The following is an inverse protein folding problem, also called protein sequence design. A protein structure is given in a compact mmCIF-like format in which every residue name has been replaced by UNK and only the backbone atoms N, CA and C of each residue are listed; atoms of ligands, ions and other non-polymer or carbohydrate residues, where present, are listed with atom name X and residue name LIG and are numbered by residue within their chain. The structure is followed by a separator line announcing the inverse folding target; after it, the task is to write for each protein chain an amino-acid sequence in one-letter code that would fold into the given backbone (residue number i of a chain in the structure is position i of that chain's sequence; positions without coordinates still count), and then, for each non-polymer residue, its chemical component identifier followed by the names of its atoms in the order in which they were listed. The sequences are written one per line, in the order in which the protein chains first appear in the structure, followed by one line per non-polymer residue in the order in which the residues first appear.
data_IF_514103803607
#
_entry.id   IF_514103803607
#
_cell.length_a   1.000
_cell.length_b   1.000
_cell.length_c   1.000
_cell.angle_alpha   90.00
_cell.angle_beta   90.00
_cell.angle_gamma   90.00
#
_symmetry.space_group_name_H-M   'P 1'
#
loop_
_entity.id
_entity.type
_entity.pdbx_description
1 polymer ?
#
# COMPACT_ATOMS: atom_id res chain seq x y z
N UNK A 1 -78.78 -25.48 -5.82
CA UNK A 1 -77.61 -25.50 -6.82
C UNK A 1 -76.22 -25.27 -6.74
N UNK A 2 -75.73 -26.17 -6.11
CA UNK A 2 -74.78 -25.79 -6.30
C UNK A 2 -72.93 -26.15 -6.66
N UNK A 3 -72.96 -24.61 -6.51
CA UNK A 3 -71.42 -24.34 -7.34
C UNK A 3 -70.23 -24.42 -7.00
N UNK A 4 -69.38 -25.42 -7.24
CA UNK A 4 -68.76 -26.17 -7.51
C UNK A 4 -67.11 -25.20 -8.16
N UNK A 5 -66.90 -24.27 -7.03
CA UNK A 5 -65.37 -23.36 -7.51
C UNK A 5 -64.57 -24.31 -7.45
N UNK A 6 -63.72 -24.30 -8.79
CA UNK A 6 -62.40 -25.28 -8.96
C UNK A 6 -61.12 -24.85 -8.63
N UNK A 7 -60.19 -24.98 -7.32
CA UNK A 7 -59.26 -24.90 -6.55
C UNK A 7 -58.27 -24.78 -8.31
N UNK A 8 -57.93 -23.78 -8.29
CA UNK A 8 -56.15 -23.98 -9.65
C UNK A 8 -55.34 -24.34 -8.52
N UNK A 9 -54.16 -24.98 -9.11
CA UNK A 9 -53.34 -25.48 -8.89
C UNK A 9 -52.26 -24.19 -8.53
N UNK A 10 -51.50 -23.64 -7.47
CA UNK A 10 -50.71 -23.06 -7.45
C UNK A 10 -49.10 -23.30 -8.26
N UNK A 11 -48.85 -22.41 -8.90
CA UNK A 11 -47.84 -22.99 -10.26
C UNK A 11 -46.36 -22.96 -9.55
N UNK A 12 -45.93 -23.64 -8.91
CA UNK A 12 -44.46 -23.65 -8.29
C UNK A 12 -43.85 -23.10 -9.80
N UNK A 13 -43.21 -21.62 -9.42
CA UNK A 13 -42.37 -21.29 -10.27
C UNK A 13 -40.81 -21.93 -9.28
N UNK A 14 -40.14 -22.62 -10.13
CA UNK A 14 -38.65 -23.53 -9.63
C UNK A 14 -38.07 -22.24 -10.50
N UNK A 15 -38.11 -21.28 -8.52
CA UNK A 15 -36.80 -20.46 -9.15
C UNK A 15 -35.29 -20.91 -9.74
N UNK A 16 -35.40 -20.86 -10.77
CA UNK A 16 -33.92 -21.39 -11.64
C UNK A 16 -33.01 -20.78 -10.34
N UNK A 17 -31.58 -21.88 -10.47
CA UNK A 17 -30.38 -21.13 -9.48
C UNK A 17 -29.56 -20.91 -10.64
N UNK A 18 -30.20 -19.28 -10.99
CA UNK A 18 -28.92 -18.65 -11.67
C UNK A 18 -27.99 -18.21 -11.02
N UNK A 19 -26.95 -19.24 -10.93
CA UNK A 19 -25.69 -19.09 -10.01
C UNK A 19 -25.37 -17.87 -10.39
N UNK A 20 -25.22 -16.62 -9.36
CA UNK A 20 -24.83 -15.76 -9.30
C UNK A 20 -23.67 -15.45 -9.98
N UNK A 21 -23.11 -15.21 -10.89
CA UNK A 21 -22.05 -14.60 -11.20
C UNK A 21 -21.14 -13.89 -10.76
N UNK A 22 -19.66 -13.91 -9.93
CA UNK A 22 -19.05 -13.46 -9.42
C UNK A 22 -18.85 -11.93 -10.12
N UNK A 23 -19.32 -10.63 -9.15
CA UNK A 23 -19.16 -9.40 -9.95
C UNK A 23 -17.69 -9.36 -10.91
N UNK A 24 -17.64 -8.39 -12.03
CA UNK A 24 -16.41 -8.40 -12.75
C UNK A 24 -15.95 -7.36 -11.87
N UNK A 25 -14.31 -6.98 -12.03
CA UNK A 25 -13.43 -6.02 -11.85
C UNK A 25 -13.64 -4.95 -12.87
N UNK A 26 -14.20 -3.35 -12.18
CA UNK A 26 -13.87 -2.52 -13.32
C UNK A 26 -12.99 -2.66 -14.24
N UNK A 27 -12.53 -2.54 -15.32
CA UNK A 27 -11.52 -1.69 -16.29
C UNK A 27 -11.76 -0.43 -16.43
N UNK A 28 -10.25 0.00 -16.53
CA UNK A 28 -10.51 1.68 -16.81
C UNK A 28 -9.44 1.87 -18.20
N UNK A 29 -9.81 2.72 -19.32
CA UNK A 29 -8.70 2.69 -20.08
C UNK A 29 -9.12 4.54 -19.76
N UNK A 30 -7.30 5.50 -19.79
CA UNK A 30 -7.91 6.89 -19.43
C UNK A 30 -7.43 7.69 -20.99
N UNK A 31 -7.66 8.77 -20.69
CA UNK A 31 -7.55 9.78 -21.55
C UNK A 31 -6.65 10.86 -21.53
N UNK A 32 -6.18 11.32 -20.55
CA UNK A 32 -5.22 12.48 -19.62
C UNK A 32 -3.81 12.16 -19.81
N UNK A 33 -2.82 12.26 -20.27
CA UNK A 33 -1.80 12.27 -20.65
C UNK A 33 -0.80 11.36 -19.41
N UNK A 34 0.48 10.49 -19.81
CA UNK A 34 1.28 9.64 -18.88
C UNK A 34 2.95 10.42 -18.71
N UNK A 35 2.92 11.13 -17.23
CA UNK A 35 4.08 11.78 -16.66
C UNK A 35 4.84 11.09 -15.62
N UNK A 36 6.35 11.24 -15.45
CA UNK A 36 6.99 10.61 -14.56
C UNK A 36 6.54 10.99 -13.29
N UNK A 37 6.27 10.13 -12.13
CA UNK A 37 5.89 10.76 -11.05
C UNK A 37 6.91 11.90 -10.15
N UNK A 38 8.13 11.50 -9.97
CA UNK A 38 9.26 12.43 -9.65
C UNK A 38 8.89 13.94 -10.34
N UNK A 39 8.73 13.96 -12.05
CA UNK A 39 8.39 15.39 -12.44
C UNK A 39 7.09 15.81 -11.96
N UNK A 40 6.01 15.80 -11.34
CA UNK A 40 4.64 15.99 -10.70
C UNK A 40 5.40 16.43 -9.33
N UNK A 41 5.87 15.40 -8.53
CA UNK A 41 6.20 15.77 -6.90
C UNK A 41 7.09 17.29 -6.88
N UNK A 42 7.85 17.22 -8.22
CA UNK A 42 8.52 18.81 -8.06
C UNK A 42 7.73 20.05 -8.45
N UNK A 43 6.54 19.68 -9.30
CA UNK A 43 6.37 20.66 -9.59
C UNK A 43 5.01 21.16 -8.41
N UNK A 44 4.61 19.66 -7.55
CA UNK A 44 4.07 20.24 -6.10
C UNK A 44 4.65 20.82 -4.89
N UNK A 45 6.11 20.86 -5.05
CA UNK A 45 7.14 21.46 -4.39
C UNK A 45 7.47 22.38 -4.75
N UNK A 46 7.25 22.57 -6.15
CA UNK A 46 7.52 24.43 -7.12
C UNK A 46 6.58 25.30 -6.88
N UNK A 47 5.10 24.72 -6.68
CA UNK A 47 4.12 25.38 -6.01
C UNK A 47 3.92 25.72 -4.75
N UNK A 48 4.47 24.71 -3.62
CA UNK A 48 4.21 25.40 -2.54
C UNK A 48 5.19 26.24 -2.28
N UNK A 49 6.17 25.92 -2.73
CA UNK A 49 7.63 26.84 -2.52
C UNK A 49 6.92 28.69 -2.95
N UNK A 50 6.46 28.48 -3.90
CA UNK A 50 5.81 29.75 -4.83
C UNK A 50 4.48 30.32 -3.45
N UNK A 51 4.06 29.32 -3.05
CA UNK A 51 2.60 30.01 -2.14
C UNK A 51 2.94 29.67 -0.70
N UNK A 52 3.84 30.11 -0.01
CA UNK A 52 4.16 29.92 1.29
C UNK A 52 3.12 29.97 2.15
N UNK A 53 1.79 30.42 2.07
CA UNK A 53 0.62 30.78 3.02
C UNK A 53 -0.12 29.09 2.66
N UNK A 54 0.61 28.16 1.79
CA UNK A 54 -0.69 26.91 1.88
C UNK A 54 0.89 26.03 1.97
N UNK A 55 -0.32 25.07 3.40
CA UNK A 55 0.38 23.95 3.97
C UNK A 55 0.31 23.05 3.52
N UNK A 56 -1.09 22.35 2.48
CA UNK A 56 -1.50 21.85 1.76
C UNK A 56 -2.44 21.92 0.57
N UNK A 57 -2.30 21.29 -0.17
CA UNK A 57 -3.38 21.55 -1.53
C UNK A 57 -4.42 20.10 -1.57
N UNK A 58 -5.57 21.10 -1.89
CA UNK A 58 -6.44 19.72 -2.52
C UNK A 58 -6.07 19.44 -3.96
N UNK A 59 -6.28 18.39 -4.41
CA UNK A 59 -6.65 18.30 -5.74
C UNK A 59 -7.82 18.93 -6.68
N UNK A 60 -8.43 19.22 -5.89
CA UNK A 60 -9.72 20.50 -6.52
C UNK A 60 -9.20 21.86 -6.70
N UNK A 61 -8.06 21.99 -5.78
CA UNK A 61 -7.32 23.63 -6.21
C UNK A 61 -7.19 23.92 -7.25
N UNK A 62 -8.22 24.79 -8.21
CA UNK A 62 -8.22 24.98 -9.70
C UNK A 62 -6.71 25.70 -10.18
N UNK A 63 -6.27 26.60 -9.15
CA UNK A 63 -4.94 27.46 -8.76
C UNK A 63 -4.20 26.45 -9.32
N UNK A 64 -3.50 25.37 -8.44
CA UNK A 64 -2.86 24.78 -8.58
C UNK A 64 -2.93 23.90 -9.74
N UNK A 65 -3.78 23.32 -10.25
CA UNK A 65 -4.38 22.32 -11.58
C UNK A 65 -3.73 23.28 -12.57
N UNK A 66 -4.38 24.80 -12.34
CA UNK A 66 -3.71 25.57 -14.16
C UNK A 66 -2.34 25.95 -14.17
N UNK A 67 -2.00 25.96 -12.51
CA UNK A 67 -0.13 26.17 -12.80
C UNK A 67 0.58 24.62 -13.21
N UNK A 68 0.32 23.56 -12.60
CA UNK A 68 0.52 22.04 -13.06
C UNK A 68 0.17 21.44 -14.24
N UNK A 69 -0.86 22.43 -15.47
CA UNK A 69 -0.79 21.69 -16.37
C UNK A 69 0.19 23.13 -17.25
N UNK A 70 0.21 24.00 -17.23
CA UNK A 70 1.07 25.00 -17.51
C UNK A 70 2.70 24.78 -18.02
N UNK A 71 2.91 23.96 -16.21
CA UNK A 71 4.24 23.66 -16.37
C UNK A 71 4.56 21.97 -16.98
N UNK A 72 3.77 21.23 -16.61
CA UNK A 72 4.02 20.24 -17.61
C UNK A 72 3.69 20.73 -18.85
N UNK A 73 2.86 21.19 -19.46
CA UNK A 73 3.24 21.61 -21.17
C UNK A 73 4.67 22.44 -21.29
N UNK A 74 5.14 23.11 -20.46
CA UNK A 74 6.05 23.77 -20.98
C UNK A 74 7.61 22.60 -20.75
N UNK A 75 7.35 21.01 -20.08
CA UNK A 75 8.30 20.39 -19.88
C UNK A 75 7.96 19.27 -21.00
N UNK A 76 6.78 19.15 -21.29
CA UNK A 76 6.29 18.20 -22.79
C UNK A 76 5.21 18.73 -23.34
N UNK A 77 6.04 19.36 -24.31
CA UNK A 77 4.94 20.10 -25.23
C UNK A 77 4.26 19.52 -25.95
N UNK A 78 4.77 17.98 -26.40
CA UNK A 78 4.10 16.73 -27.34
C UNK A 78 3.12 16.39 -26.53
N UNK A 79 2.83 16.46 -25.38
CA UNK A 79 2.30 15.26 -24.48
C UNK A 79 0.73 16.11 -23.91
N UNK A 80 1.28 17.58 -23.13
CA UNK A 80 0.42 17.98 -22.46
C UNK A 80 -0.57 19.45 -23.28
N UNK A 81 -2.09 18.88 -23.07
CA UNK A 81 -3.17 19.71 -23.41
C UNK A 81 -3.78 20.69 -22.45
N UNK A 82 -4.23 21.37 -22.95
CA UNK A 82 -5.38 22.39 -21.94
C UNK A 82 -6.32 21.51 -21.37
N UNK A 83 -6.91 21.40 -20.47
CA UNK A 83 -7.93 20.92 -19.59
C UNK A 83 -7.31 19.48 -18.97
N UNK A 84 -5.95 19.03 -19.08
CA UNK A 84 -5.66 17.68 -18.72
C UNK A 84 -6.38 17.32 -17.23
N UNK A 85 -6.04 18.15 -16.80
CA UNK A 85 -6.04 18.17 -14.90
C UNK A 85 -7.38 18.05 -14.47
N UNK A 86 -8.32 18.56 -15.21
CA UNK A 86 -9.81 18.39 -15.26
C UNK A 86 -10.67 16.94 -15.82
N UNK A 87 -10.38 16.69 -16.76
CA UNK A 87 -10.23 15.54 -17.43
C UNK A 87 -9.93 14.37 -16.23
N UNK A 88 -8.78 14.24 -16.31
CA UNK A 88 -8.18 13.09 -15.23
C UNK A 88 -9.28 13.06 -13.65
N UNK A 89 -9.33 14.26 -13.27
CA UNK A 89 -10.30 14.86 -11.79
C UNK A 89 -11.17 13.99 -12.08
N UNK A 90 -12.09 14.12 -13.05
CA UNK A 90 -13.37 13.37 -13.59
C UNK A 90 -13.54 11.64 -13.73
N UNK A 91 -12.70 11.29 -14.57
CA UNK A 91 -11.72 10.31 -14.24
C UNK A 91 -11.43 9.33 -13.09
N UNK A 92 -10.91 9.70 -12.27
CA UNK A 92 -10.81 9.34 -10.87
C UNK A 92 -11.68 9.50 -10.12
N UNK A 93 -12.98 10.49 -10.54
CA UNK A 93 -13.86 10.26 -9.59
C UNK A 93 -14.83 8.94 -10.20
N UNK A 94 -14.92 9.27 -11.82
CA UNK A 94 -15.36 7.63 -12.00
C UNK A 94 -15.11 6.10 -11.96
N UNK A 95 -13.93 6.81 -11.48
CA UNK A 95 -13.14 5.14 -11.16
C UNK A 95 -13.38 4.99 -9.82
N UNK A 96 -13.27 5.61 -8.72
CA UNK A 96 -14.16 5.65 -7.31
C UNK A 96 -15.50 5.52 -6.95
N UNK A 97 -15.82 5.77 -8.03
CA UNK A 97 -18.03 5.20 -8.02
C UNK A 97 -18.05 3.70 -8.36
N UNK A 98 -17.10 3.49 -9.41
CA UNK A 98 -17.08 2.22 -9.93
C UNK A 98 -16.69 0.99 -9.43
N UNK A 99 -15.57 1.61 -8.39
CA UNK A 99 -15.02 0.33 -7.40
C UNK A 99 -15.90 0.63 -6.30
N UNK A 100 -16.46 1.56 -5.81
CA UNK A 100 -17.05 1.42 -4.45
C UNK A 100 -18.54 0.45 -5.06
N UNK A 101 -18.93 0.60 -6.69
CA UNK A 101 -19.96 0.09 -6.89
C UNK A 101 -19.52 -1.68 -6.43
N UNK A 102 -18.06 -2.08 -7.61
CA UNK A 102 -17.82 -3.11 -7.25
C UNK A 102 -17.50 -3.79 -6.17
N UNK A 103 -17.12 -2.71 -4.60
CA UNK A 103 -16.98 -3.55 -3.49
C UNK A 103 -18.47 -4.02 -3.14
N UNK A 104 -19.52 -3.20 -2.94
CA UNK A 104 -20.95 -3.56 -2.86
C UNK A 104 -21.52 -4.57 -3.23
N UNK A 105 -21.58 -4.95 -4.64
CA UNK A 105 -21.51 -6.34 -5.63
C UNK A 105 -20.86 -7.32 -5.02
N UNK A 106 -19.50 -7.20 -4.39
CA UNK A 106 -18.46 -7.99 -4.24
C UNK A 106 -19.37 -8.48 -2.59
N UNK A 107 -19.44 -8.10 -1.96
CA UNK A 107 -19.75 -8.05 -0.71
C UNK A 107 -21.50 -8.85 -0.66
N UNK A 108 -22.34 -8.77 -1.84
CA UNK A 108 -23.84 -8.94 -1.52
C UNK A 108 -23.66 -10.37 -2.16
N UNK A 109 -22.85 -10.46 -3.16
CA UNK A 109 -22.14 -11.72 -3.86
C UNK A 109 -21.79 -12.53 -2.80
N UNK A 110 -20.73 -12.37 -2.00
CA UNK A 110 -20.24 -13.16 -1.20
C UNK A 110 -21.33 -13.44 -0.04
N UNK A 111 -22.36 -12.57 0.56
CA UNK A 111 -23.33 -12.96 1.35
C UNK A 111 -24.35 -14.25 0.98
N UNK A 112 -24.67 -13.59 -0.39
CA UNK A 112 -25.23 -15.12 -0.95
C UNK A 112 -24.73 -16.29 -1.33
N UNK A 113 -23.06 -16.68 -1.46
CA UNK A 113 -22.90 -17.77 -1.87
C UNK A 113 -22.23 -18.20 -0.34
N UNK A 114 -23.09 -17.92 0.94
CA UNK A 114 -22.55 -18.02 2.29
C UNK A 114 -21.12 -17.96 2.70
N UNK A 115 -20.50 -17.38 2.39
CA UNK A 115 -18.74 -16.98 2.17
C UNK A 115 -18.83 -16.41 3.51
N UNK A 116 -19.31 -15.15 4.12
CA UNK A 116 -19.80 -14.23 5.12
C UNK A 116 -20.03 -14.65 5.76
N UNK A 117 -19.30 -15.95 7.04
CA UNK A 117 -19.69 -16.17 8.04
C UNK A 117 -20.19 -15.16 8.96
N UNK A 118 -21.20 -14.65 9.57
CA UNK A 118 -21.73 -13.48 10.53
C UNK A 118 -21.06 -13.51 11.83
N UNK A 119 -18.95 -13.50 11.30
CA UNK A 119 -18.35 -13.24 11.93
C UNK A 119 -17.92 -11.27 12.24
N UNK A 120 -18.75 -10.71 13.56
CA UNK A 120 -17.92 -9.82 14.48
C UNK A 120 -18.86 -8.02 14.03
N UNK A 121 -19.56 -7.67 14.82
CA UNK A 121 -19.45 -6.22 15.05
C UNK A 121 -20.18 -5.18 13.68
N UNK A 122 -21.76 -5.12 13.76
CA UNK A 122 -22.38 -4.18 14.16
C UNK A 122 -22.22 -3.16 12.92
N UNK A 123 -22.82 -3.51 11.82
CA UNK A 123 -23.04 -2.76 10.60
C UNK A 123 -24.49 -3.06 10.83
N UNK A 124 -25.03 -1.77 11.27
CA UNK A 124 -26.64 -1.83 11.04
C UNK A 124 -26.95 -1.55 9.51
N UNK A 125 -27.36 -2.51 8.80
CA UNK A 125 -28.27 -2.20 7.51
C UNK A 125 -29.12 -0.78 8.02
N UNK A 126 -28.59 0.33 6.65
CA UNK A 126 -29.20 1.82 7.45
C UNK A 126 -30.52 1.63 6.26
N UNK A 127 -30.85 0.94 5.91
CA UNK A 127 -32.45 0.45 5.17
C UNK A 127 -33.44 -0.55 5.96
N UNK A 128 -32.86 -1.51 6.43
CA UNK A 128 -33.83 -2.48 7.17
C UNK A 128 -33.50 -2.45 8.79
N UNK A 129 -32.62 -1.55 9.55
CA UNK A 129 -32.74 -1.58 10.68
C UNK A 129 -32.43 -2.90 11.57
N UNK A 130 -32.20 -3.87 10.57
CA UNK A 130 -32.14 -5.06 11.45
C UNK A 130 -30.91 -5.63 12.07
N UNK A 131 -30.48 -5.96 13.00
CA UNK A 131 -29.24 -6.39 13.93
C UNK A 131 -29.23 -8.46 13.11
N UNK A 132 -28.09 -8.94 12.62
CA UNK A 132 -27.92 -10.07 12.49
C UNK A 132 -27.84 -10.72 14.34
N UNK A 133 -28.80 -11.13 14.59
CA UNK A 133 -28.79 -11.89 15.91
C UNK A 133 -28.22 -13.03 15.71
N UNK A 134 -26.89 -13.55 16.49
CA UNK A 134 -26.69 -14.87 16.78
C UNK A 134 -27.57 -16.25 17.06
N UNK A 135 -27.32 -17.06 16.42
CA UNK A 135 -28.21 -18.01 16.54
C UNK A 135 -27.84 -18.55 18.54
N UNK A 136 -29.21 -19.02 19.31
CA UNK A 136 -29.35 -18.88 20.41
C UNK A 136 -28.24 -19.85 20.87
N UNK A 137 -27.47 -19.54 21.97
CA UNK A 137 -26.97 -20.00 22.62
C UNK A 137 -27.25 -20.68 23.44
N UNK A 138 -26.48 -22.04 23.80
CA UNK A 138 -27.86 -23.46 24.19
C UNK A 138 -27.14 -23.68 25.70
N UNK A 139 -26.25 -22.71 26.08
CA UNK A 139 -26.17 -22.73 27.26
C UNK A 139 -25.28 -23.40 28.65
N UNK A 140 -24.38 -24.12 27.22
CA UNK A 140 -23.21 -25.15 28.19
C UNK A 140 -21.59 -25.29 27.74
N UNK A 141 -21.12 -24.17 28.29
CA UNK A 141 -19.81 -24.24 28.11
C UNK A 141 -19.15 -22.60 28.49
N UNK A 142 -18.33 -23.36 29.47
CA UNK A 142 -17.07 -21.83 30.21
C UNK A 142 -16.80 -21.02 29.08
N UNK A 143 -17.24 -19.85 29.53
CA UNK A 143 -16.58 -18.97 28.46
C UNK A 143 -14.80 -18.63 28.80
N UNK A 144 -13.99 -19.51 27.79
CA UNK A 144 -12.84 -18.33 27.40
C UNK A 144 -13.49 -18.23 25.76
N UNK A 145 -13.52 -16.39 25.68
CA UNK A 145 -13.04 -16.15 24.64
C UNK A 145 -12.20 -16.40 23.17
N UNK A 146 -12.49 -17.29 22.71
CA UNK A 146 -11.31 -17.76 22.00
C UNK A 146 -10.70 -15.98 20.98
N UNK A 147 -10.83 -15.03 21.28
CA UNK A 147 -10.66 -13.63 20.80
C UNK A 147 -10.36 -12.91 21.78
N UNK A 148 -9.95 -13.05 22.78
CA UNK A 148 -9.30 -12.63 24.00
C UNK A 148 -7.21 -12.79 23.21
N UNK A 149 -6.93 -11.98 22.36
CA UNK A 149 -5.25 -12.49 22.80
C UNK A 149 -4.44 -12.22 23.92
N UNK A 150 -4.20 -13.17 24.82
CA UNK A 150 -3.61 -13.02 25.95
C UNK A 150 -2.52 -12.83 25.90
N UNK A 151 -1.67 -12.56 24.81
CA UNK A 151 -0.29 -11.84 24.38
C UNK A 151 0.25 -10.42 24.90
N UNK A 152 -1.18 -9.62 24.95
CA UNK A 152 -0.62 -8.28 25.28
C UNK A 152 -1.54 -7.74 26.97
N UNK A 153 -2.30 -8.99 27.66
CA UNK A 153 -2.32 -9.01 28.60
C UNK A 153 -1.53 -8.65 29.87
N UNK A 154 -1.06 -7.57 30.45
CA UNK A 154 0.05 -7.13 31.31
C UNK A 154 0.94 -5.75 30.36
N UNK A 155 0.96 -5.72 29.12
CA UNK A 155 1.72 -4.56 28.48
C UNK A 155 0.80 -3.62 28.91
N UNK A 156 0.66 -2.45 29.79
CA UNK A 156 0.46 -1.21 29.87
C UNK A 156 0.35 -0.33 28.40
N UNK A 157 -1.22 -0.51 28.33
CA UNK A 157 -1.25 0.82 26.99
C UNK A 157 -0.13 2.27 27.15
N UNK A 158 0.68 2.24 25.86
CA UNK A 158 1.35 2.83 26.74
C UNK A 158 0.98 4.32 26.89
N UNK A 159 1.03 4.93 27.87
CA UNK A 159 0.38 5.67 28.55
C UNK A 159 0.79 7.55 27.73
N UNK A 160 -0.11 7.67 27.30
CA UNK A 160 0.72 8.81 26.01
C UNK A 160 1.29 10.08 27.19
N UNK A 161 2.24 10.62 26.88
CA UNK A 161 3.14 12.27 27.61
C UNK A 161 1.71 12.46 27.96
N UNK A 162 0.95 13.12 29.03
CA UNK A 162 0.04 14.52 29.29
C UNK A 162 -0.41 14.82 28.08
N UNK A 163 -1.58 14.64 28.41
CA UNK A 163 -2.31 15.80 27.25
C UNK A 163 -1.97 17.20 26.46
N UNK A 164 -1.15 17.82 27.87
CA UNK A 164 -0.11 19.10 27.38
C UNK A 164 0.41 19.39 26.68
N UNK A 165 1.27 18.06 25.66
CA UNK A 165 2.48 18.22 25.39
C UNK A 165 2.30 18.02 23.87
N UNK A 166 1.96 18.64 23.31
CA UNK A 166 1.85 18.74 21.82
C UNK A 166 3.34 18.83 21.50
N UNK A 167 4.08 18.10 20.59
CA UNK A 167 5.58 18.61 20.44
C UNK A 167 5.33 19.98 19.32
N UNK A 168 6.04 20.61 19.91
CA UNK A 168 6.35 22.24 19.34
C UNK A 168 7.12 21.80 18.42
N UNK A 169 6.82 22.79 16.70
CA UNK A 169 7.68 22.25 15.45
C UNK A 169 8.74 22.46 15.70
N UNK A 170 9.48 22.89 16.62
CA UNK A 170 11.01 22.76 17.29
C UNK A 170 11.31 21.51 17.39
N UNK A 171 10.67 20.40 18.36
CA UNK A 171 10.54 19.28 18.56
C UNK A 171 10.39 18.09 17.20
N UNK A 172 9.77 19.03 16.44
CA UNK A 172 9.75 18.38 15.07
C UNK A 172 10.95 18.59 14.15
N UNK A 173 11.55 19.73 14.18
CA UNK A 173 12.65 20.16 13.51
C UNK A 173 14.03 19.55 14.20
N UNK A 174 13.73 19.09 15.33
CA UNK A 174 14.79 18.87 16.06
C UNK A 174 14.78 17.09 15.86
N UNK A 175 14.08 16.50 15.82
CA UNK A 175 13.56 15.01 15.06
C UNK A 175 14.21 14.39 14.15
N UNK A 176 13.25 15.59 13.51
CA UNK A 176 14.53 15.67 11.70
C UNK A 176 15.71 16.00 11.33
N UNK A 177 16.64 16.89 12.36
CA UNK A 177 17.94 16.89 12.87
C UNK A 177 18.64 16.09 12.96
N UNK A 178 18.42 15.23 13.71
CA UNK A 178 19.09 14.08 14.21
C UNK A 178 19.13 13.29 13.45
N UNK A 179 18.89 13.04 12.22
CA UNK A 179 19.16 12.50 10.48
C UNK A 179 20.04 13.78 9.71
N UNK A 180 20.19 14.56 10.04
CA UNK A 180 21.01 15.99 9.06
C UNK A 180 22.03 15.06 7.56
N UNK A 181 22.36 13.85 8.14
CA UNK A 181 23.47 13.11 6.91
C UNK A 181 22.68 12.72 6.33
N UNK A 182 21.49 11.84 6.74
CA UNK A 182 20.87 10.74 6.29
C UNK A 182 19.44 11.64 5.09
N UNK A 183 18.63 12.86 5.98
CA UNK A 183 18.48 13.54 4.87
C UNK A 183 18.81 14.40 3.77
N UNK A 184 20.20 14.49 4.29
CA UNK A 184 21.08 15.89 2.99
C UNK A 184 21.90 14.31 1.79
N UNK A 185 21.62 13.30 2.38
CA UNK A 185 21.86 11.93 1.36
C UNK A 185 20.99 11.38 0.96
N UNK A 186 19.22 11.64 1.43
CA UNK A 186 18.17 11.57 0.51
C UNK A 186 18.06 12.70 -0.50
N UNK A 187 18.28 13.58 0.07
CA UNK A 187 18.30 14.72 -1.24
C UNK A 187 19.31 14.97 -2.32
N UNK A 188 20.82 14.09 -1.67
CA UNK A 188 21.55 14.32 -2.83
C UNK A 188 21.68 12.65 -3.56
N UNK A 189 21.17 11.81 -2.92
CA UNK A 189 20.71 10.87 -4.05
C UNK A 189 19.73 10.65 -4.75
N UNK A 190 18.63 11.62 -4.39
CA UNK A 190 17.56 12.15 -5.09
C UNK A 190 18.10 13.22 -6.02
N UNK A 191 19.42 13.84 -5.83
CA UNK A 191 19.46 14.59 -6.96
C UNK A 191 20.44 13.74 -8.19
N UNK A 192 21.30 12.97 -7.42
CA UNK A 192 21.89 11.81 -8.65
C UNK A 192 20.84 10.71 -9.07
N UNK A 193 20.00 10.18 -8.83
CA UNK A 193 19.03 9.26 -9.76
C UNK A 193 18.23 10.19 -10.70
N UNK A 194 19.00 11.20 -11.23
CA UNK A 194 18.85 12.10 -12.22
C UNK A 194 19.52 11.11 -13.13
N UNK A 195 20.66 10.23 -13.56
CA UNK A 195 21.06 9.30 -14.42
C UNK A 195 22.21 10.24 -15.39
N UNK A 196 22.59 10.40 -14.85
CA UNK A 196 24.61 10.73 -15.54
C UNK A 196 25.87 10.48 -15.12
N UNK A 197 25.70 9.74 -13.90
CA UNK A 197 27.53 9.24 -13.82
C UNK A 197 27.57 7.62 -14.04
N UNK A 198 27.64 7.32 -15.00
CA UNK A 198 28.73 5.75 -15.32
C UNK A 198 30.24 6.52 -15.11
N UNK A 199 30.88 6.85 -14.48
CA UNK A 199 32.59 7.17 -14.69
C UNK A 199 33.36 5.71 -13.58
N UNK A 200 33.35 4.42 -14.27
CA UNK A 200 34.61 3.94 -13.52
C UNK A 200 35.55 4.80 -12.69
N UNK A 201 35.36 4.86 -11.10
CA UNK A 201 36.49 4.64 -10.41
C UNK A 201 37.68 4.20 -10.72
N UNK A 202 38.39 4.72 -11.40
CA UNK A 202 40.04 4.52 -11.34
C UNK A 202 40.83 6.20 -11.99
N UNK A 203 41.37 6.99 -11.08
CA UNK A 203 42.36 8.37 -11.21
C UNK A 203 41.68 9.48 -11.60
N UNK A 204 41.25 10.30 -10.93
CA UNK A 204 41.65 11.64 -11.16
C UNK A 204 41.84 12.39 -9.96
N UNK A 205 43.06 13.25 -9.90
CA UNK A 205 43.33 13.98 -8.71
C UNK A 205 42.44 15.23 -9.22
N UNK A 206 41.58 15.61 -7.91
CA UNK A 206 41.21 17.19 -8.16
C UNK A 206 42.14 18.30 -7.52
N UNK A 207 42.43 18.97 -7.88
CA UNK A 207 42.93 20.24 -7.44
C UNK A 207 41.40 21.33 -7.87
N UNK A 208 41.21 21.87 -6.79
CA UNK A 208 40.80 23.52 -6.13
C UNK A 208 40.32 24.19 -7.30
N UNK A 209 39.56 24.83 -7.46
CA UNK A 209 39.11 26.16 -7.06
C UNK A 209 37.31 26.34 -7.64
N UNK A 210 36.54 26.85 -6.45
CA UNK A 210 35.53 27.81 -5.87
C UNK A 210 34.23 28.20 -7.26
N UNK A 211 33.49 27.57 -6.94
CA UNK A 211 32.31 28.22 -7.19
C UNK A 211 31.06 26.97 -7.28
N UNK A 212 29.89 26.69 -6.31
CA UNK A 212 29.36 26.13 -6.28
C UNK A 212 28.28 26.15 -7.52
N UNK A 213 27.59 25.50 -8.01
CA UNK A 213 26.52 26.03 -9.28
C UNK A 213 25.15 25.92 -8.26
N UNK A 214 24.85 26.57 -9.00
CA UNK A 214 23.12 27.32 -8.41
C UNK A 214 21.94 26.76 -9.17
N UNK A 215 20.95 27.08 -9.25
CA UNK A 215 19.62 26.32 -9.66
C UNK A 215 19.43 26.64 -11.36
N UNK A 216 20.26 28.21 -11.18
CA UNK A 216 20.03 29.28 -12.23
C UNK A 216 20.82 28.35 -13.39
N UNK A 217 22.27 27.88 -12.91
CA UNK A 217 23.26 27.55 -13.56
C UNK A 217 22.67 25.95 -14.59
N UNK A 218 21.77 25.22 -14.13
CA UNK A 218 21.73 23.95 -14.25
C UNK A 218 19.99 23.92 -15.34
N UNK A 219 19.36 25.35 -14.77
CA UNK A 219 18.36 25.38 -15.89
C UNK A 219 18.96 26.51 -17.35
N UNK A 220 19.97 27.17 -17.12
CA UNK A 220 20.87 27.52 -18.46
C UNK A 220 21.33 26.17 -18.97
N UNK A 221 21.95 25.20 -18.21
CA UNK A 221 22.33 23.92 -19.00
C UNK A 221 21.70 23.17 -19.69
N UNK A 222 20.60 23.05 -19.37
CA UNK A 222 19.41 22.65 -19.61
C UNK A 222 18.62 23.20 -20.85
N UNK A 223 18.83 24.79 -21.11
CA UNK A 223 17.93 25.34 -21.77
C UNK A 223 18.61 25.68 -23.40
N UNK A 224 20.12 25.56 -23.09
CA UNK A 224 20.56 25.46 -24.12
C UNK A 224 21.40 24.40 -24.80
N UNK A 225 20.09 24.17 -26.32
CA UNK A 225 20.25 23.02 -27.45
C UNK A 225 20.88 22.32 -27.35
N UNK A 226 20.69 21.49 -27.06
CA UNK A 226 21.42 19.78 -27.49
C UNK A 226 21.59 19.79 -29.11
N UNK A 227 22.91 19.99 -29.64
CA UNK A 227 23.38 19.13 -31.11
C UNK A 227 23.70 18.21 -31.50
N UNK A 228 23.27 17.42 -32.21
CA UNK A 228 23.17 15.50 -32.02
C UNK A 228 25.03 15.38 -32.63
N UNK A 229 25.63 15.17 -31.97
CA UNK A 229 27.14 13.89 -32.65
C UNK A 229 26.73 12.60 -32.34
N UNK A 230 26.50 11.92 -33.93
CA UNK A 230 27.31 11.29 -33.97
C UNK A 230 26.78 9.49 -32.94
N UNK A 231 25.78 9.07 -34.25
CA UNK A 231 25.52 7.78 -34.00
C UNK A 231 26.61 6.55 -33.60
N UNK A 232 27.13 6.08 -32.90
CA UNK A 232 27.90 4.61 -33.12
C UNK A 232 26.47 3.42 -32.24
N UNK A 233 26.37 2.49 -33.28
CA UNK A 233 25.77 1.28 -32.60
C UNK A 233 26.30 0.41 -31.48
N UNK A 234 25.39 -0.60 -30.83
CA UNK A 234 25.33 -1.93 -29.99
C UNK A 234 25.05 -1.80 -28.97
N UNK A 235 24.51 -3.07 -28.66
CA UNK A 235 24.17 -3.64 -27.66
C UNK A 235 22.99 -3.01 -26.32
N UNK A 236 21.65 -3.61 -26.78
CA UNK A 236 20.93 -3.90 -25.93
C UNK A 236 20.36 -3.79 -24.26
N UNK A 237 20.68 -3.39 -23.91
CA UNK A 237 20.21 -3.40 -22.31
C UNK A 237 18.52 -2.70 -22.12
N UNK A 238 17.97 -3.71 -21.94
CA UNK A 238 16.48 -3.36 -21.49
C UNK A 238 16.00 -2.65 -20.62
N UNK A 239 15.61 -1.42 -20.94
CA UNK A 239 14.98 -0.36 -20.22
C UNK A 239 13.91 -0.92 -19.49
N UNK A 240 13.14 -1.13 -18.31
CA UNK A 240 11.82 -1.88 -18.06
C UNK A 240 10.60 -0.24 -18.08
N UNK A 241 10.41 -0.33 -19.23
CA UNK A 241 9.16 0.67 -19.39
C UNK A 241 8.24 0.01 -19.35
N UNK A 242 7.59 0.65 -17.89
CA UNK A 242 6.14 0.20 -17.53
C UNK A 242 5.70 1.43 -18.31
N UNK A 243 4.85 0.76 -19.35
CA UNK A 243 3.73 1.58 -20.22
C UNK A 243 2.60 1.35 -19.23
N UNK A 244 2.33 2.53 -18.46
CA UNK A 244 1.16 3.13 -17.99
C UNK A 244 0.43 4.21 -19.00
N UNK A 245 -1.19 3.96 -18.50
CA UNK A 245 -2.14 4.35 -20.28
C UNK A 245 -2.65 5.91 -19.17
N UNK A 246 -2.99 7.07 -20.22
CA UNK A 246 -3.71 7.83 -20.02
C UNK A 246 -4.46 8.45 -18.49
N UNK A 247 -4.42 7.88 -17.44
CA UNK A 247 -4.64 8.45 -15.93
C UNK A 247 -4.49 9.53 -15.02
N UNK A 248 -3.85 10.22 -16.24
CA UNK A 248 -2.27 10.48 -15.26
C UNK A 248 -2.13 11.96 -15.14
N UNK A 249 -3.11 13.03 -14.75
CA UNK A 249 -2.89 14.30 -14.77
C UNK A 249 -3.59 14.82 -13.53
N UNK A 250 -5.05 13.83 -12.93
CA UNK A 250 -4.95 14.10 -11.81
C UNK A 250 -4.60 12.96 -11.42
N UNK A 251 -4.22 12.07 -11.86
CA UNK A 251 -3.09 11.28 -11.90
C UNK A 251 -1.60 11.75 -12.18
N UNK A 252 -1.67 13.19 -11.69
CA UNK A 252 0.16 14.03 -11.65
C UNK A 252 -0.29 13.81 -10.35
N UNK A 253 -0.99 14.47 -9.68
CA UNK A 253 -0.99 14.38 -8.44
C UNK A 253 -1.40 13.23 -7.49
N UNK A 254 -2.06 12.62 -8.30
CA UNK A 254 -2.10 10.84 -8.18
C UNK A 254 -0.86 9.95 -8.54
N UNK A 255 -0.12 10.49 -9.28
CA UNK A 255 1.10 10.28 -10.08
C UNK A 255 2.18 10.57 -8.61
N UNK A 256 2.45 11.88 -8.46
CA UNK A 256 3.36 12.29 -7.13
C UNK A 256 3.00 11.39 -6.34
N UNK A 257 1.22 11.05 -6.08
CA UNK A 257 0.99 10.15 -4.84
C UNK A 257 1.09 8.61 -5.54
N UNK A 258 1.24 8.28 -6.44
CA UNK A 258 1.01 6.73 -7.01
C UNK A 258 2.73 6.63 -6.83
N UNK A 259 2.87 7.72 -7.48
CA UNK A 259 5.07 7.67 -7.38
C UNK A 259 5.35 7.78 -5.75
N UNK A 260 4.60 8.91 -4.94
CA UNK A 260 5.41 8.88 -3.51
C UNK A 260 4.79 7.68 -2.80
N UNK A 261 3.87 6.81 -2.89
CA UNK A 261 3.12 5.32 -2.47
C UNK A 261 4.32 4.53 -3.09
N UNK A 262 4.96 4.16 -4.70
CA UNK A 262 5.65 3.27 -5.15
C UNK A 262 6.70 3.78 -4.56
N UNK A 263 7.76 4.97 -4.21
CA UNK A 263 8.82 4.93 -3.80
C UNK A 263 8.44 4.57 -1.92
N UNK A 264 7.63 4.69 -1.62
CA UNK A 264 7.70 4.58 0.40
C UNK A 264 7.31 2.87 0.03
N UNK A 265 6.40 2.68 -0.90
CA UNK A 265 6.59 0.73 -0.93
C UNK A 265 7.71 -0.02 -1.33
N UNK A 266 8.39 0.61 -1.97
CA UNK A 266 10.02 0.04 -2.68
C UNK A 266 10.75 0.51 -1.02
N UNK A 267 10.53 1.39 -0.19
CA UNK A 267 11.38 1.91 0.50
C UNK A 267 10.70 0.95 1.86
N UNK A 268 9.83 0.80 2.11
CA UNK A 268 9.05 -0.06 2.57
C UNK A 268 9.98 -2.06 3.12
N UNK A 269 9.79 -2.05 1.52
CA UNK A 269 10.55 -3.67 1.09
C UNK A 269 11.99 -3.64 1.43
N UNK A 270 12.54 -2.46 0.77
CA UNK A 270 14.37 -2.13 1.42
C UNK A 270 14.33 -2.26 2.88
N UNK A 271 13.59 -1.55 4.00
CA UNK A 271 13.82 -1.68 5.43
C UNK A 271 13.51 -2.97 6.04
N UNK A 272 12.42 -3.35 4.95
CA UNK A 272 11.96 -4.76 5.59
C UNK A 272 13.06 -5.91 5.44
N UNK A 273 13.92 -5.96 4.15
CA UNK A 273 14.52 -6.94 3.71
C UNK A 273 15.83 -6.22 4.65
N UNK A 274 16.51 -5.06 5.02
CA UNK A 274 17.65 -5.19 5.51
C UNK A 274 17.46 -5.67 7.16
N UNK A 275 15.92 -5.15 7.61
CA UNK A 275 15.74 -5.28 9.37
C UNK A 275 15.69 -6.58 9.35
N UNK A 276 14.97 -7.37 8.25
CA UNK A 276 14.68 -8.97 8.42
C UNK A 276 16.07 -9.63 8.79
N UNK A 277 17.14 -9.34 8.40
CA UNK A 277 18.41 -9.95 7.75
C UNK A 277 19.04 -9.81 9.28
N UNK A 278 19.47 -8.39 9.75
CA UNK A 278 19.12 -7.82 11.22
C UNK A 278 19.38 -8.71 12.14
N UNK A 279 17.77 -9.28 12.35
CA UNK A 279 17.06 -9.66 13.22
C UNK A 279 17.02 -10.91 13.35
N UNK A 280 16.61 -11.93 12.16
CA UNK A 280 16.99 -13.10 11.87
C UNK A 280 17.78 -13.62 10.69
N UNK A 281 18.85 -13.50 11.22
CA UNK A 281 19.86 -14.17 10.15
C UNK A 281 20.04 -15.49 9.72
N UNK A 282 19.52 -15.69 8.50
CA UNK A 282 19.56 -17.24 8.19
C UNK A 282 19.10 -17.51 6.59
N UNK A 283 18.30 -18.65 6.77
CA UNK A 283 17.45 -18.84 5.18
C UNK A 283 16.38 -17.55 5.04
N UNK A 284 15.98 -16.98 3.44
CA UNK A 284 15.66 -16.49 3.47
C UNK A 284 13.81 -16.40 3.07
N UNK A 285 13.63 -17.57 2.95
CA UNK A 285 12.51 -18.07 2.52
C UNK A 285 11.57 -19.19 3.40
N UNK A 286 10.11 -19.01 3.95
CA UNK A 286 9.40 -20.16 4.85
C UNK A 286 9.91 -19.75 6.00
N UNK A 287 11.03 -19.00 6.56
CA UNK A 287 11.40 -18.76 7.61
C UNK A 287 10.86 -17.50 8.61
N UNK A 288 11.16 -17.33 9.51
CA UNK A 288 10.76 -16.59 10.51
C UNK A 288 11.67 -14.94 9.82
N UNK A 289 12.84 -14.92 9.51
CA UNK A 289 12.85 -13.77 8.33
C UNK A 289 11.83 -13.55 7.70
N UNK A 290 11.14 -14.43 6.34
CA UNK A 290 10.72 -14.41 5.66
C UNK A 290 9.28 -13.70 6.24
N UNK A 291 8.66 -13.96 7.29
CA UNK A 291 7.50 -13.56 7.99
C UNK A 291 7.92 -12.30 8.62
N UNK A 292 8.74 -12.00 9.37
CA UNK A 292 8.95 -10.37 9.83
C UNK A 292 9.06 -9.88 8.84
N UNK A 293 9.36 -10.01 7.56
CA UNK A 293 9.68 -9.20 6.17
C UNK A 293 8.16 -9.08 5.68
N UNK A 294 7.40 -9.83 5.65
CA UNK A 294 6.02 -9.59 4.98
C UNK A 294 5.22 -8.97 6.48
N UNK A 295 5.22 -9.49 7.63
CA UNK A 295 4.83 -8.55 8.43
C UNK A 295 5.16 -6.93 8.24
N UNK A 296 6.43 -6.96 8.58
CA UNK A 296 6.65 -5.45 8.92
C UNK A 296 6.83 -4.62 6.93
N UNK A 297 6.82 -5.14 6.40
CA UNK A 297 6.70 -4.54 5.16
C UNK A 297 5.25 -4.09 4.63
N UNK A 298 4.05 -5.05 5.18
CA UNK A 298 2.60 -4.55 5.12
C UNK A 298 2.43 -4.17 6.30
N UNK A 299 2.53 -4.00 7.56
CA UNK A 299 2.65 -2.22 8.63
C UNK A 299 2.60 -1.64 7.65
N UNK A 300 4.32 -1.11 7.62
CA UNK A 300 4.80 -0.09 6.68
C UNK A 300 4.17 0.67 5.47
N UNK A 301 3.74 -0.46 4.50
CA UNK A 301 2.71 -0.13 3.70
C UNK A 301 1.69 0.21 4.05
N UNK A 302 0.32 -0.18 5.15
CA UNK A 302 -0.34 0.07 5.41
C UNK A 302 -0.50 1.76 6.08
N UNK A 303 0.64 1.76 6.88
CA UNK A 303 0.93 3.05 7.66
C UNK A 303 1.40 4.12 6.18
N UNK A 304 1.80 4.05 5.18
CA UNK A 304 2.14 5.02 3.67
C UNK A 304 1.36 5.26 2.96
N UNK A 305 0.65 3.85 2.91
CA UNK A 305 -0.20 3.93 1.16
C UNK A 305 -1.39 3.56 2.01
N UNK A 306 -1.91 3.02 2.20
CA UNK A 306 -3.13 2.74 3.52
C UNK A 306 -3.52 1.27 3.35
N UNK A 307 -4.30 0.52 4.26
CA UNK A 307 -4.82 -1.04 3.81
C UNK A 307 -4.47 -1.35 2.42
N UNK A 308 -6.01 -0.89 2.45
CA UNK A 308 -6.02 -1.27 0.78
C UNK A 308 -5.23 -1.26 -0.37
N UNK A 309 -4.34 -0.12 -0.64
CA UNK A 309 -3.22 -0.14 -1.14
C UNK A 309 -2.25 -1.34 -1.22
N UNK A 310 -1.67 -1.38 0.47
CA UNK A 310 -0.65 -2.36 0.67
C UNK A 310 -1.04 -3.76 0.46
N UNK A 311 -2.37 -3.93 0.37
CA UNK A 311 -2.91 -5.63 0.27
C UNK A 311 -3.19 -6.02 -0.97
N UNK A 312 -3.76 -4.86 -2.23
CA UNK A 312 -3.42 -4.99 -3.26
C UNK A 312 -1.97 -5.16 -3.98
N UNK A 313 -1.32 -4.68 -3.07
CA UNK A 313 0.51 -4.52 -3.75
C UNK A 313 0.62 -5.96 -2.81
N UNK A 314 0.63 -6.60 -2.04
CA UNK A 314 1.04 -7.81 -1.89
C UNK A 314 0.19 -8.93 -2.26
N UNK A 315 -0.75 -8.88 -2.70
CA UNK A 315 -1.38 -9.82 -3.43
C UNK A 315 -1.25 -10.08 -4.78
N UNK A 316 -0.79 -9.02 -5.40
CA UNK A 316 -0.36 -8.41 -7.00
C UNK A 316 1.21 -9.29 -7.08
N UNK A 317 2.13 -9.22 -5.58
CA UNK A 317 3.08 -9.39 -5.56
C UNK A 317 3.45 -11.17 -6.01
N UNK A 318 2.52 -11.83 -4.48
CA UNK A 318 2.52 -12.90 -4.01
C UNK A 318 2.06 -13.77 -5.42
N UNK A 319 0.89 -13.19 -6.16
CA UNK A 319 0.39 -14.12 -7.44
C UNK A 319 1.33 -13.47 -8.70
N UNK A 320 1.94 -13.10 -8.69
CA UNK A 320 3.46 -13.10 -9.89
C UNK A 320 4.36 -13.85 -9.32
N UNK A 321 5.02 -14.25 -7.97
CA UNK A 321 5.81 -15.06 -7.52
C UNK A 321 5.47 -16.24 -8.18
N UNK A 322 6.64 -17.30 -8.33
CA UNK A 322 6.67 -18.54 -8.60
C UNK A 322 6.57 -19.12 -7.40
N UNK A 323 6.19 -18.80 -6.72
CA UNK A 323 6.35 -19.18 -4.62
C UNK A 323 5.01 -20.92 -4.91
N UNK A 324 5.73 -21.57 -4.04
CA UNK A 324 4.83 -22.59 -4.18
C UNK A 324 3.45 -22.59 -3.22
N UNK A 325 2.87 -23.41 -3.26
CA UNK A 325 1.26 -22.97 -3.48
C UNK A 325 1.02 -22.68 -1.12
N UNK A 326 2.28 -23.18 -0.65
CA UNK A 326 2.20 -23.05 0.57
C UNK A 326 3.02 -22.51 1.07
N UNK A 327 4.34 -21.77 0.75
CA UNK A 327 4.57 -20.39 1.20
C UNK A 327 3.75 -18.82 0.23
N UNK A 328 3.11 -19.06 -0.54
CA UNK A 328 2.07 -17.90 -0.59
C UNK A 328 1.10 -18.12 0.18
N UNK A 329 0.54 -19.18 1.12
CA UNK A 329 -0.68 -18.88 1.81
C UNK A 329 -0.09 -18.64 3.07
N UNK A 330 1.33 -18.86 3.14
CA UNK A 330 2.35 -18.20 4.32
C UNK A 330 2.49 -16.71 4.32
N UNK A 331 2.58 -15.94 3.07
CA UNK A 331 3.02 -14.67 3.04
C UNK A 331 1.85 -13.68 3.24
N UNK A 332 0.65 -14.58 2.48
CA UNK A 332 -0.60 -13.79 2.34
C UNK A 332 -1.01 -13.73 3.50
N UNK A 333 -1.28 -14.91 4.92
CA UNK A 333 -1.05 -14.37 6.49
C UNK A 333 -0.64 -13.77 7.18
N UNK A 334 0.74 -13.85 6.89
CA UNK A 334 1.94 -12.53 7.56
C UNK A 334 1.63 -11.60 7.19
N UNK A 335 0.94 -10.79 5.39
CA UNK A 335 0.80 -10.19 5.41
C UNK A 335 -0.59 -9.18 5.68
N UNK A 336 -1.26 -10.09 5.97
CA UNK A 336 -2.67 -9.90 7.12
C UNK A 336 -2.02 -9.09 8.42
N UNK A 337 -1.43 -10.23 8.85
CA UNK A 337 -0.87 -9.57 10.36
C UNK A 337 -0.11 -8.10 10.61
N UNK A 338 0.58 -7.86 9.63
CA UNK A 338 1.32 -6.23 9.47
C UNK A 338 -0.03 -5.13 9.39
N UNK A 339 -0.71 -6.04 8.28
CA UNK A 339 -1.70 -4.96 7.76
C UNK A 339 -2.87 -4.62 8.76
N UNK A 340 -3.36 -5.42 9.15
CA UNK A 340 -4.57 -5.66 9.87
C UNK A 340 -4.58 -5.84 11.27
N UNK A 341 -4.67 -6.81 11.40
CA UNK A 341 -4.07 -7.75 12.84
C UNK A 341 -3.91 -6.86 13.81
N UNK A 342 -2.42 -6.86 13.69
CA UNK A 342 -1.40 -6.27 14.24
C UNK A 342 -0.98 -4.76 14.40
N UNK A 343 -1.63 -3.96 13.25
CA UNK A 343 -1.65 -3.14 12.81
C UNK A 343 -0.45 -1.53 13.50
N UNK A 344 -2.07 -1.56 14.61
CA UNK A 344 -2.08 -0.67 15.75
C UNK A 344 -0.75 -0.75 16.69
N UNK A 345 -1.63 -1.84 17.26
CA UNK A 345 0.27 -2.57 18.10
C UNK A 345 1.58 -2.09 17.67
N UNK A 346 2.00 -2.54 16.59
CA UNK A 346 3.24 -2.19 15.79
C UNK A 346 3.59 -1.11 15.51
N UNK A 347 2.36 -0.29 15.29
CA UNK A 347 2.76 1.13 14.77
C UNK A 347 2.57 2.29 16.07
N UNK A 348 2.37 1.51 17.01
CA UNK A 348 2.32 2.84 18.36
C UNK A 348 1.71 3.71 18.06
N UNK A 349 1.77 4.91 18.61
CA UNK A 349 0.64 6.18 18.98
C UNK A 349 1.09 7.04 17.54
N UNK A 350 -0.34 7.10 17.04
CA UNK A 350 -0.69 8.27 15.37
C UNK A 350 -0.10 9.02 15.44
N UNK A 351 0.22 9.75 16.40
CA UNK A 351 0.82 11.52 16.31
C UNK A 351 2.74 11.27 16.47
N UNK A 352 3.03 10.98 17.83
CA UNK A 352 3.92 10.58 18.21
C UNK A 352 5.10 9.72 17.22
N UNK A 353 4.76 8.78 17.33
CA UNK A 353 5.28 7.21 16.73
C UNK A 353 5.44 7.12 14.99
N UNK A 354 4.88 8.54 14.32
CA UNK A 354 4.17 8.66 12.92
C UNK A 354 5.52 8.15 11.84
N UNK A 355 6.86 8.72 12.42
CA UNK A 355 8.05 8.26 11.38
C UNK A 355 8.94 7.40 12.04
N UNK A 356 8.99 6.74 12.69
CA UNK A 356 9.39 5.79 13.90
C UNK A 356 9.72 4.47 13.31
N UNK A 357 10.00 4.21 11.81
CA UNK A 357 9.88 2.72 11.48
C UNK A 357 11.02 1.94 11.93
N UNK A 358 12.26 2.34 12.83
CA UNK A 358 13.09 1.58 13.43
C UNK A 358 12.46 0.75 14.42
N UNK A 359 11.72 1.45 16.01
CA UNK A 359 10.82 1.33 16.70
C UNK A 359 9.71 0.34 16.11
N UNK A 360 8.98 0.48 15.11
CA UNK A 360 8.08 -0.15 14.57
C UNK A 360 8.37 -1.64 14.46
N UNK A 361 9.72 -1.60 14.01
CA UNK A 361 10.59 -3.13 13.37
C UNK A 361 10.91 -3.51 14.48
N UNK A 362 10.98 -2.69 15.37
CA UNK A 362 11.42 -3.08 16.81
C UNK A 362 10.17 -3.79 17.47
N UNK A 363 8.78 -3.00 17.32
CA UNK A 363 7.35 -3.98 18.12
C UNK A 363 6.93 -5.22 17.13
N UNK A 364 7.60 -5.00 15.79
CA UNK A 364 7.38 -6.46 15.05
C UNK A 364 8.41 -7.53 15.98
N UNK A 365 9.29 -7.21 15.81
CA UNK A 365 10.57 -8.64 16.16
C UNK A 365 10.26 -8.64 17.83
N UNK A 366 9.97 -7.69 18.55
CA UNK A 366 9.44 -8.27 19.45
C UNK A 366 8.30 -9.15 19.57
N UNK A 367 7.32 -8.91 19.19
CA UNK A 367 6.03 -9.46 18.75
C UNK A 367 6.27 -11.19 18.23
N UNK A 368 7.92 -11.63 17.19
CA UNK A 368 7.51 -12.81 16.36
C UNK A 368 8.79 -13.38 17.99
N UNK A 369 9.49 -12.48 18.57
CA UNK A 369 10.09 -13.54 19.04
C UNK A 369 9.59 -14.37 20.61
N UNK A 370 8.36 -13.57 20.47
CA UNK A 370 7.61 -14.60 21.67
C UNK A 370 6.84 -15.49 20.84
N UNK A 371 7.50 -17.07 21.47
CA UNK A 371 6.92 -18.41 21.02
C UNK A 371 5.01 -18.63 20.69
N UNK A 372 4.22 -17.73 21.51
CA UNK A 372 3.08 -18.30 21.82
C UNK A 372 2.25 -17.32 20.37
N UNK A 373 2.94 -16.37 20.11
CA UNK A 373 2.46 -15.64 18.37
C UNK A 373 2.97 -16.19 17.38
N UNK A 374 3.59 -17.55 17.57
CA UNK A 374 4.01 -18.43 16.29
C UNK A 374 3.32 -19.48 16.33
N UNK A 375 2.73 -19.92 15.18
CA UNK A 375 2.53 -21.41 14.43
C UNK A 375 3.22 -21.98 13.92
N UNK A 376 4.27 -23.36 13.94
CA UNK A 376 5.16 -23.65 13.09
C UNK A 376 4.21 -25.02 12.78
N UNK A 377 4.30 -24.90 11.35
CA UNK A 377 3.71 -25.86 10.14
C UNK A 377 4.72 -26.76 9.45
N UNK A 378 5.53 -27.81 9.99
CA UNK A 378 6.32 -28.30 9.43
C UNK A 378 5.51 -29.18 7.65
N UNK A 379 4.55 -29.60 8.21
CA UNK A 379 3.90 -30.32 6.89
C UNK A 379 3.61 -29.12 5.77
N UNK A 380 3.51 -28.23 5.85
CA UNK A 380 3.07 -27.55 4.87
C UNK A 380 4.12 -27.96 3.72
N UNK A 381 5.66 -28.15 3.65
CA UNK A 381 6.47 -28.81 2.49
C UNK A 381 5.62 -29.81 1.63
N UNK A 382 4.68 -30.51 2.16
CA UNK A 382 3.98 -31.83 1.42
C UNK A 382 2.97 -31.29 0.93
N UNK A 383 2.26 -30.19 1.34
CA UNK A 383 1.07 -30.02 0.77
C UNK A 383 1.11 -29.51 -0.99
N UNK A 384 0.48 -29.90 -1.87
CA UNK A 384 0.39 -29.95 -2.95
C UNK A 384 -0.49 -29.14 -3.87
N UNK A 385 -1.57 -28.59 -2.88
CA UNK A 385 -2.27 -27.72 -3.48
C UNK A 385 -2.77 -26.34 -2.72
N UNK A 386 -3.47 -25.56 -2.59
CA UNK A 386 -3.49 -23.72 -2.65
C UNK A 386 -4.33 -24.38 -1.26
N UNK A 387 -5.37 -25.04 -1.69
CA UNK A 387 -6.88 -25.37 -0.98
C UNK A 387 -6.15 -25.94 0.00
N UNK A 388 -5.79 -26.76 0.21
CA UNK A 388 -4.94 -27.44 1.05
C UNK A 388 -4.02 -26.76 2.19
N UNK A 389 -3.19 -25.98 1.68
CA UNK A 389 -3.08 -25.30 2.80
C UNK A 389 -3.66 -24.04 3.20
N UNK A 390 -4.74 -23.55 2.24
CA UNK A 390 -5.30 -22.34 2.85
C UNK A 390 -6.44 -23.20 4.62
N UNK A 391 -7.17 -24.28 3.70
CA UNK A 391 -7.76 -24.84 5.18
C UNK A 391 -7.24 -24.80 6.10
N UNK A 392 -5.48 -25.18 6.33
CA UNK A 392 -5.00 -25.55 7.34
C UNK A 392 -4.58 -24.09 7.83
N UNK A 393 -4.40 -23.11 7.27
CA UNK A 393 -4.21 -21.56 7.55
C UNK A 393 -5.34 -21.19 8.42
N UNK A 394 -6.45 -21.55 8.02
CA UNK A 394 -7.66 -21.56 8.80
C UNK A 394 -8.21 -21.92 10.01
N UNK A 395 -7.34 -23.42 10.29
CA UNK A 395 -7.30 -23.58 11.91
C UNK A 395 -5.84 -22.66 12.78
N UNK A 396 -5.30 -22.19 12.00
CA UNK A 396 -4.38 -20.77 12.94
C UNK A 396 -5.15 -19.88 13.10
N UNK A 397 -4.91 -19.07 14.41
CA UNK A 397 -5.53 -18.21 14.66
C UNK A 397 -4.93 -17.02 13.83
N UNK A 398 -5.80 -16.20 14.00
CA UNK A 398 -5.48 -15.09 13.07
C UNK A 398 -4.72 -13.93 13.61
N UNK A 399 -4.53 -14.01 14.65
CA UNK A 399 -3.27 -13.06 15.65
C UNK A 399 -1.86 -13.58 15.75
N UNK A 400 -1.77 -15.32 15.09
CA UNK A 400 -0.41 -15.81 15.20
C UNK A 400 0.33 -15.51 13.87
N UNK A 401 1.40 -15.82 13.92
CA UNK A 401 2.28 -15.52 12.39
C UNK A 401 3.17 -17.20 12.21
N UNK A 402 2.85 -17.01 10.75
CA UNK A 402 3.00 -18.77 10.14
C UNK A 402 4.11 -19.10 9.75
N UNK A 403 5.13 -19.73 9.89
CA UNK A 403 6.41 -19.98 9.34
C UNK A 403 6.54 -22.03 9.26
N UNK A 404 7.50 -22.17 8.38
CA UNK A 404 7.29 -23.39 8.31
C UNK A 404 9.14 -24.53 8.28
N UNK A 405 9.46 -23.51 7.86
CA UNK A 405 11.29 -23.67 7.74
C UNK A 405 11.85 -23.12 9.58
N UNK A 406 12.93 -24.13 9.60
CA UNK A 406 13.16 -24.14 11.10
C UNK A 406 13.98 -22.74 11.02
#
# INVERSE_FOLDING_TARGET
MVDSGQKQPLRGTSASNASMARPETPEFVSRAPVYPASVVYILYREYLHKNPGLTTLSPENEEYQRYLERRLRQLYPHKGYAGMMRDALEENRQQRLAWAAYQRDLHDWKKTIGVMACTETSIIDPDTGESCSPPADDGSGTTSDPAVDPSWEGQEEYLPPSDDAVPTLQMEIDSLQMEQPEIEKLYYQESLADGSFFSRWDEVIVTTTGKRATIDDLIVATGNGWTPLGRQSGREGGAVTIQVDPVTVAAVLVHAYVGYKAWRVSQAADRARAKSAQYFPGEYSSTHQDAYRHIFWNMQMHRYAGSFTAKVIADTYEARGNNEPTDRVMDLHNNDIGREVRYRNFRGHLVWDRWDWKEWGEKVRNYMNRSENAEYIPEWKSAQTIEAAQAREQLVPDWKYIYFKP
#
